data_IF_498870567112
#
_entry.id   IF_498870567112
#
_cell.length_a   1.000
_cell.length_b   1.000
_cell.length_c   1.000
_cell.angle_alpha   90.00
_cell.angle_beta   90.00
_cell.angle_gamma   90.00
#
_symmetry.space_group_name_H-M   'P 1'
#
loop_
_entity.id
_entity.type
_entity.pdbx_description
1 polymer ?
#
# COMPACT_ATOMS: atom_id res chain seq x y z
N UNK A 1 26.78 -24.80 -22.64
CA UNK A 1 27.14 -25.69 -23.71
C UNK A 1 28.24 -24.69 -24.60
N UNK A 2 28.13 -23.09 -24.61
CA UNK A 2 28.71 -22.34 -25.36
C UNK A 2 29.57 -22.26 -24.20
N UNK A 3 29.97 -22.08 -23.05
CA UNK A 3 31.38 -22.00 -21.97
C UNK A 3 32.22 -23.56 -21.93
N UNK A 4 31.25 -24.54 -22.42
CA UNK A 4 32.36 -26.04 -22.29
C UNK A 4 32.74 -25.87 -23.86
N UNK A 5 32.17 -25.85 -24.70
CA UNK A 5 32.70 -25.64 -26.16
C UNK A 5 33.79 -24.72 -26.46
N UNK A 6 33.82 -23.41 -26.13
CA UNK A 6 34.92 -22.65 -26.17
C UNK A 6 36.28 -22.87 -25.28
N UNK A 7 35.87 -23.65 -23.73
CA UNK A 7 37.25 -23.98 -23.07
C UNK A 7 37.33 -25.00 -23.22
N UNK A 8 37.21 -25.73 -24.21
CA UNK A 8 37.36 -27.29 -24.28
C UNK A 8 38.47 -27.87 -24.56
N UNK A 9 39.42 -26.88 -25.21
CA UNK A 9 40.95 -26.75 -25.58
C UNK A 9 41.67 -26.66 -24.23
N UNK A 10 41.15 -26.33 -22.95
CA UNK A 10 41.98 -26.10 -22.52
C UNK A 10 41.22 -26.86 -20.91
N UNK A 11 40.49 -27.71 -20.90
CA UNK A 11 39.61 -28.78 -20.17
C UNK A 11 40.07 -29.76 -20.32
N UNK A 12 39.78 -30.78 -21.63
CA UNK A 12 39.90 -31.71 -22.08
C UNK A 12 41.27 -31.87 -23.00
N UNK A 13 42.15 -30.50 -23.38
CA UNK A 13 43.26 -31.06 -24.33
C UNK A 13 42.85 -31.17 -25.66
N UNK A 14 42.18 -30.83 -25.97
CA UNK A 14 41.47 -31.04 -27.61
C UNK A 14 40.62 -30.24 -28.11
N UNK A 15 40.65 -29.55 -29.19
CA UNK A 15 39.36 -28.51 -29.76
C UNK A 15 38.17 -29.40 -29.83
N UNK A 16 37.20 -28.65 -29.25
CA UNK A 16 35.95 -29.37 -29.52
C UNK A 16 35.48 -29.61 -31.05
N UNK A 17 35.13 -30.45 -31.13
CA UNK A 17 34.61 -31.17 -32.63
C UNK A 17 33.68 -29.86 -33.47
N UNK A 18 34.05 -29.52 -34.97
CA UNK A 18 33.21 -28.80 -35.79
C UNK A 18 31.62 -29.34 -35.87
N UNK A 19 30.55 -29.08 -36.58
CA UNK A 19 29.72 -29.41 -36.93
C UNK A 19 29.30 -30.50 -37.40
N UNK A 20 30.27 -30.69 -38.69
CA UNK A 20 30.31 -31.71 -39.58
C UNK A 20 31.11 -33.00 -38.66
N UNK A 21 32.42 -32.43 -37.82
CA UNK A 21 32.68 -33.76 -37.07
C UNK A 21 31.75 -34.63 -36.24
N UNK A 22 31.21 -33.41 -36.14
CA UNK A 22 30.00 -34.40 -34.85
C UNK A 22 29.11 -34.89 -35.48
N UNK A 23 28.29 -34.81 -36.43
CA UNK A 23 27.88 -35.47 -37.76
C UNK A 23 28.32 -36.71 -37.98
N UNK A 24 29.20 -36.69 -38.66
CA UNK A 24 29.90 -37.70 -38.92
C UNK A 24 30.21 -38.70 -37.98
N UNK A 25 30.23 -38.50 -36.65
CA UNK A 25 30.66 -39.05 -34.99
C UNK A 25 29.60 -39.46 -34.97
N UNK A 26 27.89 -38.99 -34.81
CA UNK A 26 27.24 -39.38 -35.00
C UNK A 26 26.55 -40.42 -35.94
N UNK A 27 26.97 -40.78 -36.83
CA UNK A 27 26.67 -41.37 -37.88
C UNK A 27 27.36 -42.42 -37.81
N UNK A 28 28.11 -42.53 -37.45
CA UNK A 28 29.39 -43.81 -37.07
C UNK A 28 28.95 -44.73 -35.89
N UNK A 29 27.80 -44.07 -34.89
CA UNK A 29 27.49 -44.86 -33.35
C UNK A 29 26.26 -45.53 -34.15
N UNK A 30 26.15 -47.03 -33.08
CA UNK A 30 25.35 -47.74 -33.39
C UNK A 30 23.52 -47.39 -33.16
N UNK A 31 22.56 -47.60 -33.93
CA UNK A 31 21.53 -47.09 -33.78
C UNK A 31 21.00 -47.23 -32.20
N UNK A 32 21.57 -48.50 -31.26
CA UNK A 32 21.14 -48.35 -29.53
C UNK A 32 21.95 -47.26 -28.69
N UNK A 33 23.01 -46.99 -29.53
CA UNK A 33 23.61 -45.38 -28.67
C UNK A 33 22.92 -44.25 -29.40
N UNK A 34 22.76 -43.99 -30.69
CA UNK A 34 21.64 -42.70 -31.35
C UNK A 34 20.36 -43.13 -30.46
N UNK A 35 19.52 -43.87 -30.33
CA UNK A 35 18.29 -44.08 -29.77
C UNK A 35 18.48 -43.51 -28.15
N UNK A 36 19.19 -44.15 -27.19
CA UNK A 36 19.81 -43.53 -25.78
C UNK A 36 19.92 -42.15 -26.16
N UNK A 37 20.84 -41.42 -27.03
CA UNK A 37 20.99 -39.97 -26.87
C UNK A 37 19.79 -39.30 -27.16
N UNK A 38 19.14 -39.67 -28.04
CA UNK A 38 17.79 -39.24 -28.38
C UNK A 38 17.10 -38.88 -27.17
N UNK A 39 16.58 -40.17 -26.65
CA UNK A 39 15.77 -40.24 -25.67
C UNK A 39 16.06 -40.01 -24.41
N UNK A 40 17.73 -39.31 -24.03
CA UNK A 40 18.07 -38.74 -22.65
C UNK A 40 17.58 -37.39 -23.41
N UNK A 41 18.03 -36.77 -24.30
CA UNK A 41 17.87 -35.49 -24.92
C UNK A 41 16.27 -34.93 -24.58
N UNK A 42 15.43 -35.76 -24.94
CA UNK A 42 13.92 -35.92 -25.14
C UNK A 42 13.69 -35.75 -23.22
N UNK A 43 14.09 -36.69 -22.54
CA UNK A 43 13.72 -36.43 -21.09
C UNK A 43 14.57 -34.85 -20.46
N UNK A 44 15.59 -34.50 -20.70
CA UNK A 44 16.41 -33.77 -20.55
C UNK A 44 15.76 -32.18 -20.86
N UNK A 45 15.10 -32.10 -22.14
CA UNK A 45 14.49 -31.18 -23.00
C UNK A 45 13.13 -31.20 -22.00
N UNK A 46 12.33 -32.49 -21.63
CA UNK A 46 11.13 -32.53 -21.21
C UNK A 46 11.46 -32.15 -19.84
N UNK A 47 12.32 -32.61 -18.76
CA UNK A 47 12.39 -31.93 -17.02
C UNK A 47 13.07 -30.30 -17.41
N UNK A 48 13.74 -30.02 -18.09
CA UNK A 48 13.50 -28.23 -18.46
C UNK A 48 12.32 -27.63 -18.57
N UNK A 49 11.32 -28.06 -19.32
CA UNK A 49 9.82 -27.73 -19.87
C UNK A 49 9.22 -28.02 -18.66
N UNK A 50 9.26 -28.92 -17.67
CA UNK A 50 8.48 -28.79 -16.69
C UNK A 50 9.06 -28.11 -15.26
N UNK A 51 10.43 -28.01 -15.32
CA UNK A 51 10.99 -26.98 -14.38
C UNK A 51 10.56 -25.58 -14.54
N UNK A 52 10.77 -25.30 -15.98
CA UNK A 52 10.28 -23.78 -16.30
C UNK A 52 9.07 -23.24 -16.07
N UNK A 53 8.06 -24.32 -16.51
CA UNK A 53 6.56 -24.88 -16.28
C UNK A 53 5.80 -24.29 -14.84
N UNK A 54 6.47 -25.22 -13.85
CA UNK A 54 6.41 -25.45 -12.51
C UNK A 54 6.69 -23.77 -11.87
N UNK A 55 8.25 -23.27 -11.93
CA UNK A 55 8.66 -22.06 -11.86
C UNK A 55 7.79 -21.06 -12.30
N UNK A 56 7.17 -20.88 -13.27
CA UNK A 56 6.17 -19.81 -14.08
C UNK A 56 5.22 -19.51 -13.19
N UNK A 57 4.52 -21.29 -12.69
CA UNK A 57 3.21 -21.38 -11.99
C UNK A 57 3.46 -20.59 -10.47
N UNK A 58 4.55 -21.20 -10.15
CA UNK A 58 5.01 -20.98 -8.75
C UNK A 58 4.82 -19.17 -8.44
N UNK A 59 5.57 -19.00 -9.02
CA UNK A 59 6.02 -17.54 -9.12
C UNK A 59 4.36 -16.66 -9.40
N UNK A 60 3.50 -17.12 -10.49
CA UNK A 60 1.92 -16.34 -10.44
C UNK A 60 1.14 -16.50 -9.24
N UNK A 61 1.45 -17.93 -8.53
CA UNK A 61 0.33 -17.86 -7.47
C UNK A 61 1.53 -17.01 -6.38
N UNK A 62 2.61 -17.20 -5.80
CA UNK A 62 3.30 -16.71 -4.85
C UNK A 62 2.57 -14.73 -5.80
N UNK A 63 2.77 -14.29 -6.77
CA UNK A 63 2.47 -12.71 -7.10
C UNK A 63 1.21 -12.86 -6.93
N UNK A 64 0.37 -13.28 -7.23
CA UNK A 64 -1.17 -13.43 -6.48
C UNK A 64 -1.23 -13.74 -4.90
N UNK A 65 -1.24 -14.14 -4.12
CA UNK A 65 -0.93 -13.81 -3.00
C UNK A 65 -0.48 -12.56 -2.50
N UNK A 66 0.42 -12.33 -3.01
CA UNK A 66 0.61 -10.90 -2.57
C UNK A 66 0.08 -9.92 -2.78
N UNK A 67 -0.57 -10.07 -4.04
CA UNK A 67 -1.86 -9.17 -4.64
C UNK A 67 -3.12 -9.58 -2.98
N UNK A 68 -3.24 -10.30 -2.67
CA UNK A 68 -4.87 -11.08 -1.85
C UNK A 68 -4.07 -10.20 -0.64
N UNK A 69 -3.13 -10.29 -0.64
CA UNK A 69 -2.76 -9.52 1.18
C UNK A 69 -2.73 -8.33 1.13
N UNK A 70 -1.95 -8.31 -0.13
CA UNK A 70 -2.26 -6.46 -0.52
C UNK A 70 -3.46 -5.48 -0.10
N UNK A 71 -4.13 -6.25 -0.99
CA UNK A 71 -5.95 -6.24 -1.48
C UNK A 71 -6.46 -6.07 0.11
N UNK A 72 -6.13 -7.19 1.22
CA UNK A 72 -7.15 -7.23 2.22
C UNK A 72 -6.14 -6.49 3.46
N UNK A 73 -4.96 -5.97 3.25
CA UNK A 73 -4.56 -5.34 4.50
C UNK A 73 -4.99 -3.75 3.86
N UNK A 74 -4.92 -2.92 2.58
CA UNK A 74 -5.01 -2.11 2.27
C UNK A 74 -6.60 -1.91 2.64
N UNK A 75 -7.70 -2.32 2.12
CA UNK A 75 -8.68 -2.52 2.67
C UNK A 75 -9.52 -2.38 3.76
N UNK A 76 -8.79 -3.37 4.93
CA UNK A 76 -9.31 -3.15 6.39
C UNK A 76 -8.54 -1.72 6.67
N UNK A 77 -7.44 -1.81 6.19
CA UNK A 77 -7.20 -0.29 7.04
C UNK A 77 -8.31 1.01 6.47
N UNK A 78 -8.10 1.02 5.25
CA UNK A 78 -9.11 1.99 4.76
C UNK A 78 -10.58 2.42 5.34
N UNK A 79 -10.68 0.83 5.60
CA UNK A 79 -12.29 0.61 6.10
C UNK A 79 -12.09 1.25 7.73
N UNK A 80 -11.41 0.95 8.30
CA UNK A 80 -10.84 1.71 9.76
C UNK A 80 -10.51 3.16 9.83
N UNK A 81 -9.64 3.98 8.41
CA UNK A 81 -9.88 5.32 8.37
C UNK A 81 -11.34 5.79 8.25
N UNK A 82 -11.91 5.00 7.41
CA UNK A 82 -13.39 5.41 6.76
C UNK A 82 -14.19 5.76 8.01
N UNK A 83 -14.45 4.80 8.88
CA UNK A 83 -14.53 4.48 10.45
C UNK A 83 -14.46 5.75 11.26
N UNK A 84 -13.23 5.74 11.61
CA UNK A 84 -12.79 7.18 12.19
C UNK A 84 -13.41 8.42 11.82
N UNK A 85 -13.08 8.69 10.55
CA UNK A 85 -13.24 9.79 10.03
C UNK A 85 -15.05 10.20 9.78
N UNK A 86 -15.36 9.40 9.73
CA UNK A 86 -17.48 9.42 10.00
C UNK A 86 -17.44 9.47 11.45
N UNK A 87 -16.95 8.74 12.54
CA UNK A 87 -17.29 9.15 14.14
C UNK A 87 -17.01 10.33 14.05
N UNK A 88 -15.61 11.25 13.64
CA UNK A 88 -15.15 12.37 13.98
C UNK A 88 -16.16 13.41 12.90
N UNK A 89 -16.60 13.32 12.44
CA UNK A 89 -17.54 13.82 11.32
C UNK A 89 -18.40 14.14 12.33
N UNK A 90 -19.22 13.03 12.93
CA UNK A 90 -20.64 13.06 13.87
C UNK A 90 -20.71 13.57 14.42
N UNK A 91 -19.52 13.81 15.77
CA UNK A 91 -19.19 14.47 16.76
C UNK A 91 -19.14 15.71 16.28
N UNK A 92 -18.05 16.28 15.34
CA UNK A 92 -18.06 17.44 15.14
C UNK A 92 -19.28 18.19 14.59
N UNK A 93 -20.05 17.87 13.79
CA UNK A 93 -21.53 18.15 13.54
C UNK A 93 -22.28 18.13 15.07
N UNK A 94 -22.07 17.42 15.85
CA UNK A 94 -22.99 17.37 17.37
C UNK A 94 -22.35 18.36 17.66
N UNK A 95 -21.66 18.83 17.72
CA UNK A 95 -20.76 20.01 18.71
C UNK A 95 -21.67 21.22 18.11
N UNK A 96 -21.35 20.77 16.97
CA UNK A 96 -21.94 22.85 16.26
C UNK A 96 -23.79 22.68 16.66
N UNK A 97 -24.04 21.65 16.45
CA UNK A 97 -25.65 21.45 16.88
C UNK A 97 -26.43 21.36 18.39
N UNK A 98 -25.02 21.22 18.87
CA UNK A 98 -25.19 21.33 20.60
C UNK A 98 -24.66 22.86 20.71
N UNK A 99 -23.95 23.57 19.97
CA UNK A 99 -23.72 24.89 20.25
C UNK A 99 -24.98 25.75 19.91
N UNK A 100 -25.31 25.19 18.70
CA UNK A 100 -26.46 26.10 18.37
C UNK A 100 -28.34 25.97 18.99
N UNK A 101 -28.47 25.04 19.38
CA UNK A 101 -29.75 24.72 20.28
C UNK A 101 -29.26 25.01 22.09
N UNK A 102 -28.51 25.26 22.27
CA UNK A 102 -27.68 25.73 23.67
C UNK A 102 -28.14 27.58 23.15
N UNK A 103 -27.59 27.87 22.09
CA UNK A 103 -27.70 29.13 22.20
C UNK A 103 -29.03 29.74 22.06
N UNK A 104 -29.76 28.99 21.70
CA UNK A 104 -31.22 29.33 21.09
C UNK A 104 -32.15 28.73 22.38
N UNK A 105 -31.99 27.74 23.17
CA UNK A 105 -33.14 26.94 24.04
C UNK A 105 -33.01 28.54 25.36
N UNK A 106 -34.12 28.76 25.97
CA UNK A 106 -34.18 29.32 27.34
C UNK A 106 -34.28 28.71 28.37
N UNK A 107 -34.13 26.62 28.43
CA UNK A 107 -34.42 25.68 29.76
C UNK A 107 -32.83 25.67 29.82
N UNK A 108 -32.80 26.01 31.23
CA UNK A 108 -31.09 25.84 32.40
C UNK A 108 -31.45 24.29 31.88
N UNK A 109 -31.89 23.65 32.12
CA UNK A 109 -31.64 22.03 32.29
C UNK A 109 -31.37 21.90 30.99
N UNK A 110 -32.49 21.91 29.66
CA UNK A 110 -31.68 21.59 28.97
C UNK A 110 -30.55 21.57 28.26
N UNK A 111 -30.08 23.17 28.46
CA UNK A 111 -28.80 23.30 28.34
C UNK A 111 -27.43 22.63 28.68
N UNK A 112 -27.86 21.69 30.61
CA UNK A 112 -26.81 21.48 31.01
C UNK A 112 -26.90 19.99 30.27
N UNK A 113 -27.83 19.42 30.24
CA UNK A 113 -28.18 18.17 29.61
C UNK A 113 -27.03 18.05 28.40
N UNK A 114 -27.27 18.90 27.14
CA UNK A 114 -26.88 18.96 26.12
C UNK A 114 -25.20 18.65 26.33
N UNK A 115 -25.20 19.82 27.06
CA UNK A 115 -23.53 19.79 27.55
C UNK A 115 -22.88 18.79 27.97
N UNK A 116 -23.76 18.06 29.28
CA UNK A 116 -23.16 17.13 29.69
C UNK A 116 -22.95 15.84 28.82
N UNK A 117 -23.72 15.70 27.86
CA UNK A 117 -23.78 14.71 26.69
C UNK A 117 -22.80 14.74 26.18
N UNK A 118 -22.77 15.99 25.36
CA UNK A 118 -21.25 16.19 24.55
C UNK A 118 -20.08 15.81 25.04
N UNK A 119 -19.73 16.95 26.32
CA UNK A 119 -18.89 16.30 27.11
C UNK A 119 -18.45 14.92 27.52
N UNK A 120 -19.53 14.27 27.65
CA UNK A 120 -19.21 12.69 27.73
C UNK A 120 -18.74 11.83 26.78
N UNK A 121 -19.06 12.31 25.12
CA UNK A 121 -17.92 11.86 24.47
C UNK A 121 -16.87 12.01 23.86
N UNK A 122 -16.27 13.29 24.97
CA UNK A 122 -14.77 13.72 24.49
C UNK A 122 -13.66 12.79 24.58
N UNK A 123 -13.60 12.02 25.71
CA UNK A 123 -12.49 11.00 25.82
C UNK A 123 -12.36 9.92 24.71
N UNK A 124 -13.83 9.55 24.42
CA UNK A 124 -13.98 8.35 22.99
C UNK A 124 -13.37 9.48 21.87
N UNK A 125 -13.94 10.43 21.64
CA UNK A 125 -13.16 11.36 20.54
C UNK A 125 -11.75 11.70 20.38
N UNK A 126 -11.13 11.90 21.36
CA UNK A 126 -9.90 12.22 21.73
C UNK A 126 -9.23 10.80 21.13
N UNK A 127 -9.47 9.56 21.61
CA UNK A 127 -8.97 8.22 21.89
C UNK A 127 -8.66 7.82 19.64
N UNK A 128 -9.86 8.32 19.36
CA UNK A 128 -10.51 7.83 17.83
C UNK A 128 -9.75 9.00 16.91
N UNK A 129 -9.48 10.00 17.43
CA UNK A 129 -8.69 11.20 16.31
C UNK A 129 -7.08 11.07 16.35
N UNK A 130 -7.01 10.72 17.97
CA UNK A 130 -5.04 10.09 18.12
C UNK A 130 -5.03 8.87 16.98
N UNK A 131 -5.88 7.98 17.34
CA UNK A 131 -5.32 6.94 16.40
C UNK A 131 -5.65 7.14 14.76
N UNK A 132 -6.67 8.14 14.62
CA UNK A 132 -6.26 8.52 12.79
C UNK A 132 -5.42 9.46 12.55
N UNK A 133 -4.79 9.91 13.56
CA UNK A 133 -3.43 10.69 13.37
C UNK A 133 -2.26 9.86 13.02
N UNK A 134 -2.35 8.87 13.64
CA UNK A 134 -1.30 7.83 13.96
C UNK A 134 -1.54 7.06 12.28
N UNK A 135 -2.45 6.50 12.25
CA UNK A 135 -2.73 5.66 11.00
C UNK A 135 -2.35 6.90 9.62
N UNK A 136 -2.28 8.23 9.57
CA UNK A 136 -2.15 9.07 8.75
C UNK A 136 -0.52 9.34 8.26
N UNK A 137 0.42 8.40 9.38
CA UNK A 137 1.62 8.16 9.36
C UNK A 137 2.07 6.85 9.07
N UNK A 138 1.02 5.96 9.29
CA UNK A 138 1.21 4.42 9.10
C UNK A 138 0.96 4.08 7.54
N UNK A 139 0.13 4.79 6.93
CA UNK A 139 -0.16 4.65 5.56
C UNK A 139 1.36 4.34 4.37
N UNK A 140 2.21 5.86 4.94
CA UNK A 140 3.44 5.34 4.23
C UNK A 140 4.02 4.37 4.43
N UNK A 141 3.95 3.33 5.25
CA UNK A 141 4.81 2.01 5.50
C UNK A 141 4.19 0.95 4.82
N UNK A 142 2.80 1.33 3.77
CA UNK A 142 2.56 0.85 2.95
C UNK A 142 3.29 0.52 1.70
N UNK A 143 3.81 1.70 1.17
CA UNK A 143 4.43 2.08 0.20
C UNK A 143 6.01 1.67 0.17
N UNK A 144 6.50 1.31 1.34
CA UNK A 144 8.01 0.47 1.82
C UNK A 144 7.33 -1.19 1.63
N UNK A 145 6.27 -1.43 2.26
CA UNK A 145 6.20 -3.05 2.15
C UNK A 145 5.44 -3.47 1.06
N UNK A 146 4.72 -2.47 0.25
CA UNK A 146 4.63 -3.56 -1.11
C UNK A 146 4.94 -2.74 -2.36
N UNK A 147 6.40 -1.93 -2.47
CA UNK A 147 6.68 -1.10 -3.21
C UNK A 147 7.36 -2.01 -4.73
N UNK A 148 7.59 -3.61 -4.16
CA UNK A 148 7.49 -4.31 -5.93
C UNK A 148 6.02 -4.70 -6.19
N UNK A 149 5.21 -4.82 -5.67
CA UNK A 149 3.68 -4.40 -6.27
C UNK A 149 3.32 -3.78 -7.19
N UNK A 150 3.61 -2.34 -6.48
CA UNK A 150 3.45 -0.49 -7.08
C UNK A 150 4.31 0.06 -7.97
N UNK A 151 5.55 -0.96 -8.03
CA UNK A 151 6.41 -1.09 -9.40
C UNK A 151 5.70 -1.80 -10.65
N UNK A 152 4.81 -3.38 -10.33
CA UNK A 152 4.51 -3.58 -11.17
C UNK A 152 3.21 -3.40 -11.65
N UNK A 153 2.64 -2.26 -11.05
CA UNK A 153 1.15 -1.91 -11.06
C UNK A 153 1.15 -0.16 -10.80
N UNK A 154 1.82 0.60 -11.45
CA UNK A 154 2.05 2.09 -10.79
C UNK A 154 0.39 2.81 -11.09
N UNK A 155 -0.56 2.39 -11.31
CA UNK A 155 -2.19 2.84 -11.16
C UNK A 155 -2.54 2.49 -10.47
N UNK A 156 -1.99 1.50 -9.31
CA UNK A 156 -2.78 1.09 -7.41
C UNK A 156 -1.59 2.25 -7.08
N UNK A 157 -0.60 2.25 -7.42
CA UNK A 157 0.20 3.47 -6.50
C UNK A 157 -0.43 4.58 -6.83
N UNK A 158 -0.82 5.06 -8.12
CA UNK A 158 -1.20 6.49 -7.97
C UNK A 158 -2.27 6.56 -6.82
N UNK A 159 -3.00 5.66 -7.65
CA UNK A 159 -4.59 5.29 -6.46
C UNK A 159 -4.10 5.83 -4.96
N UNK A 160 -3.14 5.18 -4.45
CA UNK A 160 -2.74 5.01 -3.44
C UNK A 160 -2.24 6.05 -2.78
N UNK A 161 -1.67 7.20 -3.55
CA UNK A 161 -0.58 8.10 -3.32
C UNK A 161 -1.76 9.35 -2.94
N UNK A 162 -2.69 9.22 -3.69
CA UNK A 162 -4.02 10.13 -3.98
C UNK A 162 -4.99 10.07 -2.76
N UNK A 163 -5.24 8.79 -2.00
CA UNK A 163 -6.13 8.22 -1.06
C UNK A 163 -5.39 8.72 0.23
N UNK A 164 -3.55 8.20 0.28
CA UNK A 164 -3.46 9.19 1.62
C UNK A 164 -2.67 10.16 1.68
N UNK A 165 -2.35 11.23 0.63
CA UNK A 165 -2.89 12.81 0.54
C UNK A 165 -4.47 12.84 1.04
N UNK A 166 -4.98 12.70 0.55
CA UNK A 166 -6.49 12.74 1.17
C UNK A 166 -6.88 12.29 2.55
N UNK A 167 -6.10 11.36 3.41
CA UNK A 167 -6.09 11.27 4.66
C UNK A 167 -5.10 11.93 5.55
N UNK A 168 -4.26 12.33 5.05
CA UNK A 168 -3.18 13.45 5.54
C UNK A 168 -4.09 14.51 5.33
N UNK A 169 -4.89 15.14 4.87
CA UNK A 169 -5.58 16.47 4.46
C UNK A 169 -6.59 16.17 5.63
N UNK A 170 -7.32 15.39 5.71
CA UNK A 170 -7.73 15.05 6.68
C UNK A 170 -7.70 15.33 8.08
N UNK A 171 -6.63 14.36 8.37
CA UNK A 171 -5.87 14.17 9.88
C UNK A 171 -5.62 15.00 9.73
N UNK A 172 -5.00 15.91 9.03
CA UNK A 172 -4.02 17.68 9.82
C UNK A 172 -5.19 18.27 10.01
N UNK A 173 -6.28 18.22 9.60
CA UNK A 173 -7.86 19.31 10.22
C UNK A 173 -8.58 18.51 11.49
N UNK A 174 -7.82 17.31 11.67
CA UNK A 174 -8.56 16.81 13.08
C UNK A 174 -8.74 17.76 14.10
N UNK A 175 -7.48 18.14 14.51
CA UNK A 175 -7.25 18.73 15.63
C UNK A 175 -7.80 20.15 16.27
N UNK A 176 -9.18 20.09 15.88
CA UNK A 176 -10.23 20.80 16.23
C UNK A 176 -10.39 20.27 18.11
N UNK A 177 -10.57 22.13 19.06
CA UNK A 177 -10.77 21.88 20.16
C UNK A 177 -12.20 20.58 20.27
N UNK A 178 -12.00 19.94 21.47
CA UNK A 178 -12.33 18.86 22.01
C UNK A 178 -13.02 20.03 23.39
N UNK A 179 -14.38 19.83 23.49
CA UNK A 179 -14.75 20.49 25.02
C UNK A 179 -14.39 19.35 26.18
N UNK A 180 -13.97 20.10 27.04
CA UNK A 180 -14.11 18.81 28.21
C UNK A 180 -14.95 20.01 29.84
N UNK A 181 -15.07 19.23 30.89
CA UNK A 181 -16.08 19.43 31.82
C UNK A 181 -14.81 19.66 32.71
N UNK A 182 -14.88 20.61 33.52
CA UNK A 182 -14.04 20.39 34.96
C UNK A 182 -15.45 20.61 35.82
N UNK A 183 -15.09 19.38 36.81
CA UNK A 183 -15.86 19.20 38.37
C UNK A 183 -16.49 20.53 38.85
N UNK A 184 -16.01 21.19 39.00
CA UNK A 184 -15.84 22.57 39.76
C UNK A 184 -16.47 23.47 39.34
N UNK A 185 -16.91 23.79 38.06
CA UNK A 185 -17.55 24.52 37.07
C UNK A 185 -18.33 25.85 37.35
N UNK A 186 -18.57 26.40 38.32
CA UNK A 186 -19.83 27.37 38.16
C UNK A 186 -20.78 27.28 37.40
N UNK A 187 -20.04 27.52 36.01
CA UNK A 187 -20.54 27.96 34.47
C UNK A 187 -20.68 26.78 33.23
N UNK A 188 -20.68 25.31 33.52
CA UNK A 188 -20.37 24.81 32.46
C UNK A 188 -20.53 25.19 30.77
N UNK A 189 -21.94 26.00 30.91
CA UNK A 189 -22.43 26.07 29.65
C UNK A 189 -21.20 26.85 28.86
N UNK A 190 -21.40 28.53 29.55
CA UNK A 190 -20.34 29.41 28.99
C UNK A 190 -19.01 28.96 28.62
N UNK A 191 -18.51 27.80 29.68
CA UNK A 191 -16.91 27.11 29.50
C UNK A 191 -17.01 26.21 28.62
N UNK A 192 -18.16 25.60 28.21
CA UNK A 192 -18.63 25.17 26.49
C UNK A 192 -18.47 25.83 25.56
N UNK A 193 -19.36 26.81 25.57
CA UNK A 193 -19.66 27.66 24.43
C UNK A 193 -18.15 28.31 24.28
N UNK A 194 -17.40 28.11 24.90
CA UNK A 194 -15.74 29.60 24.81
C UNK A 194 -14.77 28.49 24.41
N UNK A 195 -15.17 27.37 24.24
CA UNK A 195 -13.81 26.19 24.19
C UNK A 195 -13.93 25.49 22.55
N UNK A 196 -15.46 26.02 22.37
CA UNK A 196 -15.80 25.24 21.19
C UNK A 196 -15.35 26.53 19.84
N UNK A 197 -14.39 26.09 19.19
CA UNK A 197 -14.03 26.68 17.25
C UNK A 197 -14.69 26.15 16.81
N UNK A 198 -16.10 26.74 16.22
CA UNK A 198 -16.70 26.47 15.02
C UNK A 198 -16.52 26.33 13.76
N UNK A 199 -15.37 27.35 13.26
CA UNK A 199 -14.26 27.40 12.18
C UNK A 199 -13.97 26.41 11.81
N UNK A 200 -12.96 26.01 12.96
CA UNK A 200 -12.14 24.56 13.02
C UNK A 200 -12.93 23.74 12.52
N UNK A 201 -14.44 23.43 13.33
CA UNK A 201 -15.16 21.77 13.06
C UNK A 201 -15.74 21.97 11.89
N UNK A 202 -15.64 23.44 11.18
CA UNK A 202 -16.17 23.58 9.36
C UNK A 202 -15.53 22.90 8.76
N UNK A 203 -14.24 23.52 9.06
CA UNK A 203 -13.17 23.29 8.18
C UNK A 203 -12.73 21.75 8.17
N UNK A 204 -12.97 21.20 9.31
CA UNK A 204 -12.64 19.47 9.11
C UNK A 204 -14.01 19.03 8.66
N UNK A 205 -14.90 19.08 9.19
CA UNK A 205 -16.15 18.82 8.13
C UNK A 205 -16.04 19.04 6.80
N UNK A 206 -15.50 20.29 6.18
CA UNK A 206 -15.52 21.08 5.00
C UNK A 206 -14.40 19.39 4.18
N UNK A 207 -13.10 19.44 4.92
CA UNK A 207 -12.40 18.74 4.45
C UNK A 207 -12.54 17.16 4.15
N UNK A 208 -13.46 16.54 5.08
CA UNK A 208 -13.89 15.43 5.18
C UNK A 208 -14.72 15.14 3.60
N UNK A 209 -15.98 16.35 3.31
CA UNK A 209 -16.88 16.03 2.78
C UNK A 209 -16.09 16.15 1.31
N UNK A 210 -14.82 16.35 1.29
CA UNK A 210 -14.02 17.31 -0.76
C UNK A 210 -12.89 15.66 -0.54
N UNK A 211 -13.01 14.85 0.63
CA UNK A 211 -12.06 13.74 0.46
C UNK A 211 -12.46 12.36 0.32
N UNK A 212 -13.82 12.23 0.92
CA UNK A 212 -14.57 11.20 1.35
C UNK A 212 -14.90 10.19 0.02
N UNK A 213 -14.68 11.36 -1.37
CA UNK A 213 -14.85 9.80 -2.08
C UNK A 213 -13.53 9.34 -2.52
N UNK A 214 -12.50 9.92 -2.05
CA UNK A 214 -11.18 9.28 -2.12
C UNK A 214 -11.05 8.15 -1.32
N UNK A 215 -11.43 8.77 -0.14
CA UNK A 215 -10.82 7.57 1.07
C UNK A 215 -11.82 6.51 0.82
N UNK A 216 -12.86 6.78 0.35
CA UNK A 216 -14.30 5.52 0.53
C UNK A 216 -13.92 4.32 -1.03
N UNK A 217 -13.35 5.29 -2.10
CA UNK A 217 -13.50 4.83 -3.61
C UNK A 217 -11.78 4.05 -3.77
N UNK A 218 -10.59 3.73 -2.93
CA UNK A 218 -9.57 3.47 -2.79
C UNK A 218 -9.85 1.63 -2.29
N UNK A 219 -10.24 1.54 -1.21
CA UNK A 219 -10.71 -0.05 -1.19
C UNK A 219 -11.61 -0.57 -2.39
N UNK A 220 -12.32 -0.20 -2.85
CA UNK A 220 -12.93 -0.81 -3.78
C UNK A 220 -12.45 -0.99 -4.91
N UNK A 221 -11.91 0.24 -5.57
CA UNK A 221 -11.15 0.23 -6.87
C UNK A 221 -9.54 -0.58 -6.89
N UNK A 222 -9.05 -0.49 -6.08
CA UNK A 222 -8.10 -1.27 -5.27
C UNK A 222 -8.15 -2.67 -5.42
N UNK A 223 -9.06 -2.87 -4.45
CA UNK A 223 -9.43 -4.34 -4.34
C UNK A 223 -9.70 -4.97 -5.60
N UNK A 224 -10.89 -4.65 -6.68
CA UNK A 224 -11.17 -5.11 -7.80
C UNK A 224 -9.72 -5.08 -8.64
N UNK A 225 -8.93 -4.47 -8.77
CA UNK A 225 -7.79 -4.59 -9.79
C UNK A 225 -6.50 -5.50 -9.53
N UNK A 226 -6.64 -5.49 -7.77
CA UNK A 226 -5.42 -6.36 -7.18
C UNK A 226 -6.03 -7.73 -7.03
N UNK A 227 -7.13 -7.84 -6.94
CA UNK A 227 -7.97 -9.21 -7.14
C UNK A 227 -8.41 -9.69 -8.46
N UNK A 228 -8.09 -8.88 -9.74
CA UNK A 228 -7.84 -9.22 -10.99
C UNK A 228 -7.11 -10.00 -11.87
N UNK A 229 -7.28 -11.14 -12.40
CA UNK A 229 -6.60 -12.44 -12.54
C UNK A 229 -5.83 -12.10 -14.02
N UNK A 230 -5.53 -11.05 -14.01
CA UNK A 230 -4.81 -10.26 -15.43
C UNK A 230 -3.43 -9.83 -15.41
N UNK A 231 -2.38 -10.09 -14.79
CA UNK A 231 -1.40 -9.92 -14.86
C UNK A 231 -0.73 -9.89 -16.32
N UNK A 232 -0.45 -8.91 -17.18
CA UNK A 232 0.09 -8.48 -18.53
C UNK A 232 1.35 -8.51 -18.20
N UNK A 233 2.57 -9.01 -19.03
CA UNK A 233 4.16 -9.49 -18.91
C UNK A 233 4.19 -7.78 -19.01
N UNK A 234 5.38 -8.11 -17.99
CA UNK A 234 5.59 -6.74 -17.21
C UNK A 234 6.79 -5.47 -17.77
N UNK A 235 6.82 -5.33 -19.34
CA UNK A 235 7.67 -4.32 -20.10
C UNK A 235 7.28 -2.91 -19.25
N UNK A 236 6.54 -2.62 -18.49
CA UNK A 236 6.24 -1.53 -17.59
C UNK A 236 6.78 -1.46 -16.39
N UNK A 237 7.21 -2.47 -15.74
CA UNK A 237 8.21 -2.54 -14.38
C UNK A 237 9.34 -2.51 -15.40
N UNK A 238 9.67 -2.74 -16.21
CA UNK A 238 11.05 -2.68 -16.42
C UNK A 238 11.39 -1.33 -17.00
N UNK A 239 10.65 -0.25 -17.41
CA UNK A 239 10.36 1.02 -17.77
C UNK A 239 10.29 1.86 -16.32
N UNK A 240 9.54 1.52 -15.64
CA UNK A 240 9.61 2.17 -14.30
C UNK A 240 10.91 1.94 -13.73
N UNK A 241 11.27 0.94 -13.37
CA UNK A 241 12.14 0.72 -12.79
C UNK A 241 13.89 1.17 -13.35
N UNK A 242 13.88 1.34 -14.84
CA UNK A 242 15.14 2.21 -15.29
C UNK A 242 15.09 3.74 -15.26
N UNK A 243 13.22 4.03 -15.15
CA UNK A 243 13.57 5.75 -14.75
C UNK A 243 14.01 6.02 -12.90
N UNK A 244 13.29 4.64 -12.14
CA UNK A 244 13.54 5.28 -10.51
C UNK A 244 15.00 4.89 -10.37
N UNK A 245 16.11 3.66 -11.02
CA UNK A 245 17.25 3.60 -10.99
C UNK A 245 18.29 4.92 -10.69
N UNK A 246 17.97 5.93 -11.45
CA UNK A 246 18.48 7.37 -11.36
C UNK A 246 18.11 8.11 -9.82
N UNK A 247 16.80 7.62 -9.47
CA UNK A 247 15.86 8.06 -8.10
C UNK A 247 16.59 7.65 -6.97
N UNK A 248 17.28 6.40 -7.23
CA UNK A 248 17.36 5.59 -6.49
C UNK A 248 18.97 5.82 -5.82
N UNK A 249 19.37 5.97 -7.35
CA UNK A 249 21.13 5.97 -7.00
C UNK A 249 21.17 7.26 -6.12
N UNK A 250 21.01 8.84 -6.15
CA UNK A 250 20.85 9.79 -5.88
C UNK A 250 20.19 9.72 -3.97
N UNK A 251 19.42 9.06 -4.25
CA UNK A 251 19.33 9.06 -2.54
C UNK A 251 20.07 8.39 -1.71
N UNK A 252 20.66 6.81 -2.78
CA UNK A 252 21.79 6.44 -2.26
C UNK A 252 23.03 6.92 -1.70
N UNK A 253 23.40 7.74 -2.81
CA UNK A 253 24.41 8.58 -2.58
C UNK A 253 24.38 9.60 -1.63
N UNK A 254 23.38 10.06 -1.85
CA UNK A 254 23.07 11.39 -0.35
C UNK A 254 23.65 10.72 1.10
N UNK A 255 22.55 9.39 1.54
CA UNK A 255 22.92 8.42 2.14
C UNK A 255 24.24 8.51 2.66
N UNK A 256 24.90 7.92 1.65
CA UNK A 256 26.60 7.68 1.61
C UNK A 256 27.17 8.92 1.81
N UNK A 257 27.09 10.31 1.56
CA UNK A 257 27.31 11.38 2.06
C UNK A 257 27.39 11.92 3.47
N UNK A 258 26.25 11.52 3.57
CA UNK A 258 25.42 11.84 5.27
C UNK A 258 26.52 11.12 6.09
N UNK A 259 27.24 9.71 6.12
CA UNK A 259 27.17 9.07 6.73
C UNK A 259 28.58 9.17 6.79
N UNK A 260 29.00 10.12 5.55
CA UNK A 260 30.94 10.35 5.75
C UNK A 260 30.77 11.83 6.17
N UNK A 261 29.86 12.36 6.65
CA UNK A 261 30.35 13.91 7.02
C UNK A 261 29.70 13.57 8.82
N UNK A 262 29.47 12.44 9.14
CA UNK A 262 29.01 12.30 10.62
C UNK A 262 30.20 11.49 10.88
#
# INVERSE_FOLDING_TARGET
>A
MFVIRYNSEFLFGYPAYSFDELMVWLYALTDEMKIAIVSSLVTVVGFLVAYASATSNWRSQMLANVKLQASGELNAFFTEVGSLVTDCEIYASGVLDTSDKVRKSKNKQEKLFLVSYQNGKSHEIDLKRKRLVAMSIEVHQFTGKYANLFLSMPWIQSNFDVAAKALNDVASKTWFSIPYAYPDDPDPVTTFLKQIDEQQLDNFKSSVAKNRILLSFYPGSAGGQLQSGIVPFNSISLFNLSRRVKEMYVTFEELRKAKHDS
#
